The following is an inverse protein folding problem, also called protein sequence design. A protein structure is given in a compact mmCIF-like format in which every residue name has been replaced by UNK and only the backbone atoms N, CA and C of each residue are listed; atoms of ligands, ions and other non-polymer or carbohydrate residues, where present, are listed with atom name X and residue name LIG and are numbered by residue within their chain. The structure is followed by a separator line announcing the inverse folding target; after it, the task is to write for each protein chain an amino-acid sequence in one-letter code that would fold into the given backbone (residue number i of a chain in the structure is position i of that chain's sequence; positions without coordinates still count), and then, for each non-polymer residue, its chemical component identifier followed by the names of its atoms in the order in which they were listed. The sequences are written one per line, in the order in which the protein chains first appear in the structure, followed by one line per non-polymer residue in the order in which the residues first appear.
data_IF_372963663183
#
_entry.id   IF_372963663183
#
_cell.length_a   1.000
_cell.length_b   1.000
_cell.length_c   1.000
_cell.angle_alpha   90.00
_cell.angle_beta   90.00
_cell.angle_gamma   90.00
#
_symmetry.space_group_name_H-M   'P 1'
#
loop_
_entity.id
_entity.type
_entity.pdbx_description
1 polymer ?
#
# COMPACT_ATOMS: atom_id res chain seq x y z
N UNK A 1 -0.37 29.50 46.32
CA UNK A 1 0.04 28.44 45.48
C UNK A 1 0.72 28.69 44.11
N UNK A 2 1.75 28.44 44.39
CA UNK A 2 2.78 28.46 42.82
C UNK A 2 1.98 27.72 41.38
N UNK A 3 1.24 28.39 40.77
CA UNK A 3 0.73 27.57 39.78
C UNK A 3 1.62 27.14 38.29
N UNK A 4 3.02 26.62 38.74
CA UNK A 4 4.07 26.49 37.82
C UNK A 4 3.13 25.43 36.75
N UNK A 5 3.10 26.04 35.37
CA UNK A 5 2.67 24.93 34.39
C UNK A 5 3.94 23.76 34.62
N UNK A 6 3.64 22.64 34.48
CA UNK A 6 5.18 21.88 34.84
C UNK A 6 5.01 21.52 32.91
N UNK A 7 6.14 22.24 32.33
CA UNK A 7 6.22 22.24 31.26
C UNK A 7 7.09 21.07 30.06
N UNK A 8 7.39 20.18 31.40
CA UNK A 8 8.25 18.83 30.77
C UNK A 8 7.33 18.33 30.02
N UNK A 9 7.75 17.44 29.41
CA UNK A 9 6.96 16.96 27.42
C UNK A 9 6.44 15.42 28.79
N UNK A 10 5.27 15.19 28.52
CA UNK A 10 4.43 14.17 29.04
C UNK A 10 4.18 13.34 27.73
N UNK A 11 4.30 13.40 26.01
CA UNK A 11 3.19 13.42 25.55
C UNK A 11 4.39 12.65 24.44
N UNK A 12 4.22 11.50 23.62
CA UNK A 12 5.43 10.91 22.53
C UNK A 12 4.54 10.73 21.42
N UNK A 13 4.69 11.29 20.28
CA UNK A 13 4.44 11.22 18.90
C UNK A 13 5.06 10.49 18.02
N UNK A 14 4.40 9.30 17.48
CA UNK A 14 4.60 8.40 16.55
C UNK A 14 4.24 7.96 15.30
N UNK A 15 4.91 8.47 14.31
CA UNK A 15 4.03 8.20 13.10
C UNK A 15 4.45 6.55 12.41
N UNK A 16 2.91 5.85 11.90
CA UNK A 16 3.49 4.60 11.42
C UNK A 16 2.55 4.69 9.95
N UNK A 17 3.63 4.82 9.10
CA UNK A 17 3.19 4.55 7.98
C UNK A 17 4.16 3.37 7.14
N UNK A 18 3.57 2.42 6.11
CA UNK A 18 4.50 1.45 5.42
C UNK A 18 3.21 1.16 4.69
N UNK A 19 3.96 0.22 3.35
CA UNK A 19 3.41 -0.33 2.55
C UNK A 19 2.11 -1.55 2.93
N UNK A 20 2.43 -2.08 4.45
CA UNK A 20 1.80 -3.05 4.30
C UNK A 20 1.73 -2.84 6.08
N UNK A 21 0.45 -2.67 6.75
CA UNK A 21 0.53 -2.73 8.44
C UNK A 21 -0.64 -4.06 9.09
N UNK A 22 -0.41 -4.54 10.30
CA UNK A 22 -1.54 -5.68 10.97
C UNK A 22 -1.37 -5.35 12.41
N UNK A 23 -2.52 -4.95 12.74
CA UNK A 23 -2.76 -5.27 14.46
C UNK A 23 -3.99 -5.47 14.75
N UNK A 24 -3.52 -6.90 14.86
CA UNK A 24 -3.66 -7.84 15.68
C UNK A 24 -5.47 -7.63 16.64
N UNK A 25 -6.39 -8.01 16.13
CA UNK A 25 -7.76 -8.03 17.25
C UNK A 25 -8.00 -9.31 17.81
N UNK A 26 -8.74 -9.37 18.45
CA UNK A 26 -9.55 -10.33 19.81
C UNK A 26 -10.10 -11.96 18.42
N UNK A 27 -10.73 -11.17 17.15
CA UNK A 27 -11.52 -12.14 16.44
C UNK A 27 -10.40 -12.83 15.73
N UNK A 28 -9.20 -12.98 15.90
CA UNK A 28 -7.92 -13.53 15.04
C UNK A 28 -7.74 -15.27 15.50
N UNK A 29 -8.62 -15.90 15.13
CA UNK A 29 -8.55 -17.33 15.84
C UNK A 29 -7.94 -17.96 15.12
N UNK A 30 -7.24 -19.20 15.10
CA UNK A 30 -6.63 -20.06 14.37
C UNK A 30 -5.98 -19.53 13.08
N UNK A 31 -6.38 -20.02 11.75
CA UNK A 31 -5.87 -19.62 10.58
C UNK A 31 -5.93 -18.67 9.77
N UNK A 32 -7.17 -17.90 10.33
CA UNK A 32 -7.45 -16.37 10.25
C UNK A 32 -6.87 -15.31 11.19
N UNK A 33 -6.17 -14.61 10.57
CA UNK A 33 -5.71 -13.38 11.15
C UNK A 33 -5.80 -12.15 10.90
N UNK A 34 -6.95 -11.24 11.37
CA UNK A 34 -7.47 -10.35 11.00
C UNK A 34 -6.92 -9.23 11.76
N UNK A 35 -7.46 -7.98 10.98
CA UNK A 35 -6.32 -6.58 11.23
C UNK A 35 -7.55 -5.53 11.57
N UNK A 36 -7.30 -5.13 12.98
CA UNK A 36 -8.49 -3.74 13.29
C UNK A 36 -8.18 -3.07 11.91
N UNK A 37 -9.05 -1.68 12.19
CA UNK A 37 -8.72 -0.46 11.32
C UNK A 37 -7.18 0.50 11.78
N UNK A 38 -7.51 0.21 13.02
CA UNK A 38 -6.31 1.47 13.26
C UNK A 38 -5.38 0.23 14.04
N UNK A 39 -4.12 0.78 14.49
CA UNK A 39 -3.18 0.48 15.35
C UNK A 39 -3.60 0.11 17.33
N UNK A 40 -3.17 -1.05 17.04
CA UNK A 40 -3.55 -1.75 18.82
C UNK A 40 -2.93 -1.10 19.58
N UNK A 41 -3.24 -0.76 20.78
CA UNK A 41 -2.60 -0.59 22.28
C UNK A 41 -1.47 -1.65 22.20
N UNK A 42 -1.71 -2.90 22.51
CA UNK A 42 -1.05 -4.23 22.41
C UNK A 42 0.28 -4.09 21.29
N UNK A 43 0.00 -3.73 20.46
CA UNK A 43 1.14 -3.59 18.66
C UNK A 43 1.46 -2.61 19.36
N UNK A 44 1.74 -1.49 19.91
CA UNK A 44 2.53 -0.04 20.13
C UNK A 44 2.95 -0.37 21.52
N UNK A 45 2.69 -0.90 22.07
CA UNK A 45 2.96 -1.89 23.65
C UNK A 45 4.26 -2.43 23.19
N UNK A 46 3.88 -3.50 22.23
CA UNK A 46 4.78 -4.34 21.87
C UNK A 46 6.34 -3.58 20.88
N UNK A 47 5.80 -3.26 20.15
CA UNK A 47 6.52 -2.12 19.68
C UNK A 47 7.80 -1.79 20.06
N UNK A 48 7.18 -0.70 21.00
CA UNK A 48 8.38 -0.08 22.31
C UNK A 48 8.97 -0.85 22.95
N UNK A 49 8.08 -2.01 23.55
CA UNK A 49 9.21 -2.84 24.47
C UNK A 49 10.07 -3.37 23.41
N UNK A 50 10.16 -3.68 21.90
CA UNK A 50 10.86 -3.89 21.24
C UNK A 50 12.05 -2.93 20.46
N UNK A 51 11.88 -1.76 21.21
CA UNK A 51 12.64 -0.68 21.28
C UNK A 51 13.70 -0.54 22.48
N UNK A 52 12.82 -0.77 23.37
CA UNK A 52 13.73 -0.88 24.55
C UNK A 52 14.23 -2.00 25.39
N UNK A 53 14.01 -3.48 24.57
CA UNK A 53 14.86 -4.72 24.53
C UNK A 53 14.39 -5.46 25.24
N UNK A 54 12.63 -5.30 25.65
CA UNK A 54 12.20 -6.12 27.18
C UNK A 54 11.53 -7.54 26.45
N UNK A 55 11.92 -8.44 26.84
CA UNK A 55 11.62 -10.03 26.10
C UNK A 55 9.97 -10.00 26.35
N UNK A 56 9.30 -10.43 25.55
CA UNK A 56 8.40 -11.46 26.20
C UNK A 56 7.80 -11.48 27.47
N UNK A 57 8.60 -12.68 28.20
CA UNK A 57 8.50 -13.31 29.61
C UNK A 57 8.82 -12.36 30.57
N UNK A 58 9.54 -10.95 30.36
CA UNK A 58 9.81 -9.75 31.09
C UNK A 58 8.28 -9.02 31.76
N UNK A 59 8.07 -8.93 30.10
CA UNK A 59 6.35 -8.18 30.21
C UNK A 59 5.94 -7.73 31.31
N UNK A 60 5.43 -8.88 32.08
CA UNK A 60 4.63 -8.69 33.41
C UNK A 60 5.35 -8.10 34.10
N UNK A 61 6.65 -7.85 34.56
CA UNK A 61 6.69 -6.71 35.38
C UNK A 61 7.55 -5.49 34.63
N UNK A 62 6.44 -4.71 33.71
CA UNK A 62 6.60 -3.50 32.86
C UNK A 62 5.17 -2.96 32.62
N UNK A 63 4.17 -4.00 32.74
CA UNK A 63 2.71 -3.78 32.44
C UNK A 63 1.85 -2.78 32.78
N UNK A 64 2.55 -2.79 34.13
CA UNK A 64 1.61 -1.34 34.55
C UNK A 64 1.89 -0.06 34.35
N UNK A 65 3.42 -0.38 33.78
CA UNK A 65 4.03 1.15 33.31
C UNK A 65 3.20 1.31 32.07
N UNK A 66 3.32 0.64 31.09
CA UNK A 66 2.91 0.65 29.92
C UNK A 66 0.83 0.27 29.82
N UNK A 67 0.70 0.34 30.99
CA UNK A 67 -1.18 -0.09 31.01
C UNK A 67 -1.41 1.64 31.42
N UNK A 68 -0.53 2.59 31.92
CA UNK A 68 -1.00 3.67 32.87
C UNK A 68 -0.82 4.63 31.11
N UNK A 69 -0.30 3.80 30.39
CA UNK A 69 -0.07 5.31 29.09
C UNK A 69 -1.57 5.01 28.14
N UNK A 70 -2.19 6.48 28.24
CA UNK A 70 -2.97 6.88 27.54
C UNK A 70 -2.60 6.95 26.10
N UNK A 71 -3.73 6.54 25.26
CA UNK A 71 -3.21 6.47 23.80
C UNK A 71 -4.30 7.01 22.98
N UNK A 72 -3.95 7.82 21.68
CA UNK A 72 -4.80 7.77 20.89
C UNK A 72 -4.09 7.85 19.92
N UNK A 73 -5.12 7.69 18.77
CA UNK A 73 -4.18 7.61 17.13
C UNK A 73 -5.39 8.31 16.49
N UNK A 74 -4.97 9.60 15.51
CA UNK A 74 -5.15 9.93 14.32
C UNK A 74 -5.46 9.18 13.09
N UNK A 75 -6.18 8.46 12.43
CA UNK A 75 -6.39 7.98 10.78
C UNK A 75 -5.62 9.42 9.61
N UNK A 76 -4.87 9.81 9.40
CA UNK A 76 -3.83 10.44 8.47
C UNK A 76 -4.39 9.80 6.80
N UNK A 77 -4.39 8.40 7.01
CA UNK A 77 -4.86 7.63 5.65
C UNK A 77 -5.34 6.06 6.30
N UNK A 78 -6.58 6.33 6.39
CA UNK A 78 -7.11 4.75 6.82
C UNK A 78 -6.56 3.37 5.96
N UNK A 79 -6.01 3.80 4.82
CA UNK A 79 -5.81 2.47 4.12
C UNK A 79 -6.98 1.70 3.38
N UNK A 80 -6.01 0.12 2.81
CA UNK A 80 -7.12 -0.54 1.94
C UNK A 80 -7.07 -1.97 2.74
N UNK A 81 -8.58 -2.42 3.43
CA UNK A 81 -7.86 -3.82 4.04
C UNK A 81 -7.63 -5.17 2.24
N UNK A 82 -6.50 -6.01 2.83
CA UNK A 82 -6.24 -6.85 1.84
C UNK A 82 -6.02 -8.41 2.63
N UNK A 83 -5.62 -8.88 1.66
CA UNK A 83 -6.25 -10.29 2.11
C UNK A 83 -4.54 -11.25 1.52
N UNK A 84 -3.96 -11.71 2.53
CA UNK A 84 -2.74 -12.64 2.09
C UNK A 84 -2.97 -13.84 2.29
N UNK A 85 -2.74 -14.83 1.05
CA UNK A 85 -3.40 -16.53 1.21
C UNK A 85 -1.60 -16.74 1.63
N UNK A 86 -1.51 -17.35 3.19
CA UNK A 86 -0.24 -17.58 3.12
C UNK A 86 0.18 -19.36 3.89
N UNK A 87 0.72 -19.61 3.06
CA UNK A 87 1.21 -21.53 3.20
C UNK A 87 2.27 -21.23 3.55
N UNK A 88 2.67 -21.81 4.75
CA UNK A 88 3.85 -22.63 5.84
C UNK A 88 4.06 -24.33 5.50
N UNK A 89 5.41 -24.66 5.23
CA UNK A 89 5.79 -26.06 5.05
C UNK A 89 4.99 -27.57 4.40
N UNK A 90 5.14 -26.79 3.10
CA UNK A 90 5.00 -28.00 2.26
C UNK A 90 6.41 -29.12 2.76
N UNK A 91 5.54 -30.14 2.63
CA UNK A 91 6.25 -30.71 3.78
C UNK A 91 6.19 -31.58 5.16
N UNK A 92 5.35 -30.63 6.00
CA UNK A 92 5.52 -30.70 7.17
C UNK A 92 4.45 -31.92 7.43
N UNK A 93 4.66 -32.53 8.87
CA UNK A 93 3.33 -33.47 9.33
C UNK A 93 2.69 -32.93 9.80
N UNK A 94 1.12 -33.04 9.46
CA UNK A 94 0.24 -32.11 10.58
C UNK A 94 -0.43 -33.25 11.10
N UNK A 95 -1.34 -32.94 11.93
CA UNK A 95 -1.88 -33.83 13.00
C UNK A 95 -3.56 -33.78 12.13
N UNK A 96 -3.98 -34.97 12.02
CA UNK A 96 -5.41 -35.02 11.14
C UNK A 96 -6.58 -35.37 12.46
N UNK A 97 -7.10 -34.33 12.56
CA UNK A 97 -8.55 -33.97 13.29
C UNK A 97 -9.03 -35.73 13.27
N UNK A 98 -8.84 -36.49 12.53
CA UNK A 98 -9.71 -37.83 12.39
C UNK A 98 -9.08 -38.71 13.09
N UNK A 99 -8.17 -39.11 13.63
CA UNK A 99 -7.05 -39.87 14.14
C UNK A 99 -6.05 -39.41 15.51
N UNK A 100 -6.08 -39.38 16.66
CA UNK A 100 -4.78 -38.63 17.38
C UNK A 100 -3.34 -39.82 17.11
N UNK A 101 -2.66 -39.17 16.99
CA UNK A 101 -1.59 -39.55 16.59
C UNK A 101 -1.04 -40.25 15.07
N UNK A 102 -1.83 -39.79 14.24
CA UNK A 102 -1.46 -39.87 12.89
C UNK A 102 -1.62 -38.56 12.52
N UNK A 103 0.05 -38.18 11.55
CA UNK A 103 0.18 -37.01 10.26
C UNK A 103 -0.26 -37.47 9.29
N UNK A 104 -0.21 -36.16 8.43
CA UNK A 104 -0.67 -36.23 6.96
C UNK A 104 0.66 -35.26 6.27
N UNK A 105 0.99 -35.48 5.32
CA UNK A 105 1.78 -34.15 4.69
C UNK A 105 0.93 -33.32 4.34
N UNK A 106 1.04 -32.12 4.54
CA UNK A 106 0.18 -31.20 3.73
C UNK A 106 0.75 -29.68 4.58
N UNK A 107 0.76 -28.54 3.58
CA UNK A 107 0.45 -27.42 3.88
C UNK A 107 -0.03 -27.07 5.08
N UNK A 108 0.47 -25.88 5.72
CA UNK A 108 -0.67 -25.19 7.06
C UNK A 108 -0.81 -23.97 5.80
N UNK A 109 -2.33 -23.73 5.87
CA UNK A 109 -2.72 -22.70 5.22
C UNK A 109 -3.35 -21.58 6.53
N UNK A 110 -3.05 -20.30 6.48
CA UNK A 110 -3.10 -18.93 6.88
C UNK A 110 -4.06 -17.82 5.69
N UNK A 111 -5.06 -17.31 6.26
CA UNK A 111 -5.33 -16.14 5.53
C UNK A 111 -5.46 -15.24 6.53
N UNK A 112 -4.39 -13.97 5.81
CA UNK A 112 -4.32 -12.77 7.14
C UNK A 112 -4.21 -11.43 6.22
N UNK A 113 -5.20 -10.80 7.29
CA UNK A 113 -5.79 -9.44 6.65
C UNK A 113 -4.16 -8.45 7.12
N UNK A 114 -3.71 -7.50 5.80
CA UNK A 114 -3.31 -6.50 6.19
C UNK A 114 -4.14 -4.80 6.03
N UNK A 115 -3.86 -3.86 6.20
CA UNK A 115 -3.91 -2.88 5.67
C UNK A 115 -3.26 -1.90 4.96
N UNK A 116 -2.76 -2.32 3.87
CA UNK A 116 -2.41 -1.31 2.96
C UNK A 116 -2.29 0.16 2.80
N UNK A 117 -1.09 0.45 2.57
CA UNK A 117 -1.22 2.09 2.55
C UNK A 117 -1.75 2.78 3.32
N UNK A 118 -1.46 2.54 4.56
CA UNK A 118 -1.85 3.50 5.73
C UNK A 118 -0.99 4.17 6.01
N UNK A 119 -1.33 5.04 6.73
CA UNK A 119 -0.69 6.71 7.80
C UNK A 119 -1.58 6.33 9.13
N UNK A 120 -1.10 6.40 10.19
CA UNK A 120 -1.42 6.67 11.23
C UNK A 120 -0.36 7.59 12.16
N UNK A 121 -1.03 8.56 12.94
CA UNK A 121 -0.23 9.44 14.26
C UNK A 121 -0.84 8.53 14.96
N UNK A 122 0.00 8.06 16.13
CA UNK A 122 -0.54 7.47 17.82
C UNK A 122 0.73 8.75 18.68
N UNK A 123 -0.14 8.88 19.54
CA UNK A 123 -0.29 9.48 20.39
C UNK A 123 -0.17 8.60 21.59
N UNK A 124 0.98 9.00 22.96
CA UNK A 124 0.74 8.19 24.15
C UNK A 124 1.13 9.49 25.14
N UNK A 125 0.51 9.36 26.03
CA UNK A 125 0.64 10.58 27.50
C UNK A 125 1.01 9.68 28.24
N UNK A 126 1.82 9.75 29.14
CA UNK A 126 2.23 9.02 30.43
C UNK A 126 2.90 10.23 31.41
N UNK A 127 3.70 9.44 32.30
CA UNK A 127 4.47 10.23 33.44
C UNK A 127 5.66 10.58 32.41
N UNK A 128 6.28 12.05 32.83
CA UNK A 128 7.67 12.21 31.68
C UNK A 128 8.75 11.88 32.12
N UNK A 129 9.09 11.33 32.94
CA UNK A 129 10.48 9.97 32.91
C UNK A 129 9.88 9.13 32.20
N UNK A 130 8.77 8.42 31.80
CA UNK A 130 8.90 7.33 30.73
C UNK A 130 8.79 8.06 29.66
N UNK A 131 7.86 8.85 29.56
CA UNK A 131 8.15 9.46 27.88
C UNK A 131 9.46 9.49 27.06
N UNK A 132 10.02 10.25 28.60
CA UNK A 132 11.65 10.45 28.14
C UNK A 132 12.45 9.38 27.60
N UNK A 133 12.06 8.35 28.66
CA UNK A 133 12.33 7.10 28.17
C UNK A 133 12.27 6.45 27.27
N UNK A 134 11.10 6.46 26.38
CA UNK A 134 10.28 5.48 25.39
C UNK A 134 10.87 6.59 24.27
N UNK A 135 10.85 8.36 24.09
CA UNK A 135 11.59 8.72 23.05
C UNK A 135 13.19 8.15 22.91
N UNK A 136 13.89 8.05 24.03
CA UNK A 136 15.29 7.39 23.69
C UNK A 136 15.36 6.49 22.71
N UNK A 137 14.51 5.22 23.73
CA UNK A 137 14.63 4.06 23.02
C UNK A 137 13.99 3.54 21.48
N UNK A 138 13.11 4.61 21.05
CA UNK A 138 12.68 4.60 19.52
C UNK A 138 13.75 5.31 18.52
N UNK A 139 14.66 6.21 19.44
CA UNK A 139 15.53 6.96 18.33
C UNK A 139 16.34 5.78 17.97
N UNK A 140 16.98 4.82 19.22
CA UNK A 140 17.82 3.97 19.33
C UNK A 140 17.61 2.28 19.97
N UNK A 141 16.75 2.06 18.79
CA UNK A 141 15.65 0.89 19.07
C UNK A 141 16.53 -0.46 19.17
N UNK A 142 16.84 -1.22 19.74
CA UNK A 142 17.64 -2.33 20.60
C UNK A 142 17.41 -3.42 19.30
N UNK A 143 15.83 -3.71 19.06
CA UNK A 143 15.57 -4.84 18.17
C UNK A 143 14.89 -3.86 16.81
N UNK A 144 14.73 -4.68 15.79
CA UNK A 144 13.99 -3.75 14.41
C UNK A 144 12.47 -4.01 15.04
N UNK A 145 12.40 -2.56 14.59
CA UNK A 145 10.88 -2.06 14.61
C UNK A 145 9.88 -2.88 13.62
N UNK A 146 8.66 -3.12 13.80
CA UNK A 146 8.40 -3.14 12.36
C UNK A 146 6.34 -3.18 12.84
N UNK A 147 5.57 -2.73 11.73
CA UNK A 147 4.26 -2.14 12.00
C UNK A 147 3.53 -3.86 12.09
N UNK A 148 3.69 -4.01 13.25
CA UNK A 148 2.61 -5.31 13.69
C UNK A 148 3.23 -6.41 13.50
N UNK A 149 3.43 -6.73 11.89
CA UNK A 149 4.30 -7.83 11.29
C UNK A 149 4.89 -7.46 11.11
N UNK A 150 6.41 -9.06 11.35
CA UNK A 150 7.94 -8.53 10.88
C UNK A 150 8.14 -8.28 9.68
N UNK A 151 7.03 -8.49 8.45
CA UNK A 151 6.82 -8.35 7.21
C UNK A 151 6.29 -7.18 7.05
N UNK A 152 6.40 -6.37 7.51
CA UNK A 152 5.55 -5.28 7.80
C UNK A 152 6.87 -3.65 7.88
N UNK A 153 8.27 -3.24 7.43
CA UNK A 153 8.64 -2.53 7.48
C UNK A 153 7.86 -1.18 7.44
N UNK A 154 8.30 -0.29 8.54
CA UNK A 154 8.07 1.04 8.17
C UNK A 154 8.75 1.67 7.05
N UNK A 155 7.70 2.65 6.18
CA UNK A 155 8.15 2.95 5.20
C UNK A 155 9.31 4.37 5.75
N UNK A 156 9.41 4.78 6.85
CA UNK A 156 9.53 6.49 7.55
C UNK A 156 9.99 5.63 9.31
N UNK A 157 11.04 6.92 9.30
CA UNK A 157 11.12 6.55 10.85
C UNK A 157 10.18 6.84 11.75
N UNK A 158 9.66 5.73 12.46
CA UNK A 158 8.70 5.90 13.64
C UNK A 158 8.54 7.12 14.39
N UNK A 159 9.89 7.67 14.81
CA UNK A 159 9.89 8.97 15.58
C UNK A 159 9.42 9.88 14.89
N UNK A 160 8.79 11.24 15.24
CA UNK A 160 8.14 12.31 13.75
C UNK A 160 8.86 13.54 14.83
N UNK A 161 8.53 13.87 16.46
CA UNK A 161 9.15 15.37 16.88
C UNK A 161 9.56 15.10 18.25
N UNK A 162 9.89 16.14 18.81
CA UNK A 162 9.97 15.95 19.78
C UNK A 162 9.11 15.64 20.81
N UNK A 163 9.52 14.77 22.05
CA UNK A 163 8.12 15.00 23.39
C UNK A 163 8.17 16.24 23.35
N UNK A 164 6.62 17.14 23.74
CA UNK A 164 6.00 17.66 24.66
C UNK A 164 4.96 18.00 25.55
N UNK A 165 4.90 18.51 25.91
CA UNK A 165 3.83 18.85 26.81
C UNK A 165 1.97 19.06 26.14
N UNK A 166 1.39 17.87 26.74
CA UNK A 166 -0.23 18.66 25.76
C UNK A 166 -1.34 18.14 27.14
N UNK A 167 -1.87 18.92 27.19
CA UNK A 167 -3.29 19.18 28.28
C UNK A 167 -3.95 17.81 28.06
N UNK A 168 -4.17 17.25 26.97
CA UNK A 168 -5.25 15.95 27.03
C UNK A 168 -5.25 15.24 25.62
N UNK A 169 -5.38 14.19 25.05
CA UNK A 169 -4.57 13.44 24.04
C UNK A 169 -5.35 14.14 22.49
N UNK A 170 -6.79 15.09 22.93
CA UNK A 170 -7.18 15.83 21.32
C UNK A 170 -6.40 16.94 21.27
N UNK A 171 -5.72 17.76 21.99
CA UNK A 171 -4.84 18.88 22.27
C UNK A 171 -3.79 18.33 21.38
N UNK A 172 -2.89 16.51 22.22
CA UNK A 172 -1.98 16.66 21.52
C UNK A 172 -1.90 16.19 20.21
N UNK A 173 -3.36 15.49 19.72
CA UNK A 173 -3.55 15.10 18.40
C UNK A 173 -3.55 15.81 17.45
N UNK A 174 -4.02 17.50 17.86
CA UNK A 174 -3.85 18.81 16.83
C UNK A 174 -2.50 19.23 17.04
N UNK A 175 -1.63 18.86 17.74
CA UNK A 175 -0.11 19.24 17.89
C UNK A 175 0.68 19.55 17.14
N UNK A 176 0.99 18.01 15.77
CA UNK A 176 1.10 17.42 14.31
C UNK A 176 0.49 18.30 13.41
N UNK A 177 0.69 18.78 12.82
CA UNK A 177 -0.19 19.25 11.23
C UNK A 177 -0.38 17.97 10.62
N UNK A 178 -1.30 17.86 9.56
CA UNK A 178 -1.71 16.86 8.79
C UNK A 178 -0.74 16.71 7.77
N UNK A 179 -0.16 15.66 6.95
CA UNK A 179 0.81 15.85 6.10
C UNK A 179 0.04 14.82 4.81
N UNK A 180 0.26 15.68 4.05
CA UNK A 180 0.09 14.93 2.60
C UNK A 180 1.45 13.39 2.38
N UNK A 181 1.12 12.74 1.93
CA UNK A 181 2.03 11.41 1.23
C UNK A 181 2.21 11.95 0.28
N UNK A 182 1.62 12.53 -0.76
CA UNK A 182 2.44 12.97 -1.88
C UNK A 182 1.75 14.34 -2.23
N UNK A 183 2.52 15.63 -2.87
CA UNK A 183 2.06 16.34 -3.35
C UNK A 183 0.44 16.25 -4.04
N UNK A 184 0.23 15.43 -4.60
CA UNK A 184 -1.44 15.51 -5.08
C UNK A 184 -2.25 14.79 -4.89
N UNK A 185 -2.14 14.90 -3.69
CA UNK A 185 -3.27 13.94 -3.04
C UNK A 185 -4.34 14.99 -2.31
N UNK A 186 -5.41 14.34 -2.48
CA UNK A 186 -6.21 15.71 -2.32
C UNK A 186 -6.35 15.16 -0.44
N UNK A 187 -6.31 16.62 0.16
CA UNK A 187 -6.81 16.72 2.08
C UNK A 187 -7.93 16.32 2.27
N UNK A 188 -8.00 15.26 3.02
CA UNK A 188 -9.57 14.89 3.76
C UNK A 188 -10.15 16.58 4.63
N UNK A 189 -11.11 15.85 4.63
CA UNK A 189 -12.08 17.59 5.21
C UNK A 189 -12.02 17.12 6.88
N UNK A 190 -12.30 15.81 7.27
CA UNK A 190 -12.25 15.04 8.37
C UNK A 190 -10.86 14.12 8.57
N UNK A 191 -10.33 13.81 9.94
CA UNK A 191 -9.21 12.81 10.19
C UNK A 191 -10.34 11.70 11.51
N UNK A 192 -10.03 10.91 11.29
CA UNK A 192 -11.27 9.94 12.14
C UNK A 192 -9.54 9.86 13.52
N UNK A 193 -10.64 9.89 14.67
CA UNK A 193 -9.71 9.65 15.65
C UNK A 193 -10.17 8.84 16.69
N UNK A 194 -9.23 7.91 17.31
CA UNK A 194 -9.53 6.99 18.31
C UNK A 194 -9.23 7.32 19.67
N UNK A 195 -9.64 7.74 20.76
CA UNK A 195 -9.02 7.98 21.55
C UNK A 195 -9.14 6.90 23.15
N UNK A 196 -8.58 6.43 23.84
CA UNK A 196 -8.28 5.97 25.33
C UNK A 196 -9.36 6.87 26.00
N UNK A 197 -10.32 6.80 26.11
CA UNK A 197 -11.11 7.10 27.46
C UNK A 197 -10.97 6.55 28.99
N UNK A 198 -10.87 7.56 29.54
CA UNK A 198 -10.55 7.17 31.35
C UNK A 198 -12.00 7.91 31.95
N UNK A 199 -12.30 6.96 33.09
CA UNK A 199 -13.00 7.55 33.88
C UNK A 199 -12.43 9.19 34.86
N UNK A 200 -13.74 10.04 35.10
CA UNK A 200 -13.38 11.72 35.51
C UNK A 200 -14.17 11.40 36.76
N UNK A 201 -13.82 12.76 37.48
CA UNK A 201 -14.57 12.94 38.94
C UNK A 201 -15.80 12.86 38.39
N UNK A 202 -16.12 14.06 36.86
CA UNK A 202 -17.09 14.62 36.19
C UNK A 202 -17.93 13.51 35.52
N UNK A 203 -17.62 12.64 34.94
CA UNK A 203 -17.68 11.34 34.49
C UNK A 203 -17.39 10.20 34.81
N UNK A 204 -17.66 9.60 35.87
CA UNK A 204 -17.13 8.25 35.85
C UNK A 204 -17.04 6.93 35.57
N UNK A 205 -18.35 6.94 34.59
CA UNK A 205 -18.75 5.94 33.44
C UNK A 205 -18.69 6.51 32.40
N UNK A 206 -18.45 5.40 31.62
CA UNK A 206 -18.19 5.68 30.23
C UNK A 206 -19.14 6.14 29.43
N UNK A 207 -19.27 6.66 28.60
CA UNK A 207 -20.38 7.09 27.36
C UNK A 207 -20.95 6.24 26.80
N UNK A 208 -21.85 6.12 26.49
CA UNK A 208 -23.13 5.48 25.27
C UNK A 208 -21.97 4.78 24.02
N UNK A 209 -21.80 6.09 23.34
CA UNK A 209 -20.85 6.02 21.86
C UNK A 209 -19.74 5.42 22.07
N UNK A 210 -19.00 4.92 23.41
CA UNK A 210 -17.72 4.26 24.10
C UNK A 210 -17.63 2.66 23.22
N UNK A 211 -16.47 2.38 22.44
CA UNK A 211 -16.33 1.27 21.93
C UNK A 211 -15.28 0.20 23.21
N UNK A 212 -15.75 -0.93 23.46
CA UNK A 212 -14.84 -1.60 23.52
C UNK A 212 -13.59 -2.14 23.28
N UNK A 213 -12.67 -2.37 23.54
CA UNK A 213 -10.98 -2.78 22.41
C UNK A 213 -10.54 -3.44 23.88
N UNK A 214 -10.31 -5.21 23.15
CA UNK A 214 -9.10 -6.24 23.97
C UNK A 214 -8.27 -6.28 23.27
N UNK A 215 -7.04 -5.01 23.71
CA UNK A 215 -5.92 -4.84 23.35
C UNK A 215 -5.01 -4.20 24.24
N UNK A 216 -5.38 -4.36 25.49
CA UNK A 216 -4.64 -3.98 26.78
C UNK A 216 -3.55 -5.09 27.50
N UNK A 217 -2.40 -5.13 26.63
CA UNK A 217 -2.03 -6.63 27.13
C UNK A 217 -0.85 -6.52 28.60
N UNK A 218 -1.82 -7.94 29.37
CA UNK A 218 -1.75 -8.39 30.10
C UNK A 218 -0.27 -9.09 30.08
N UNK A 219 0.13 -10.28 28.89
CA UNK A 219 1.21 -11.06 28.65
C UNK A 219 1.84 -10.96 27.09
N UNK A 220 3.00 -11.10 26.47
CA UNK A 220 3.00 -11.48 25.52
C UNK A 220 3.58 -12.93 25.03
N UNK A 221 3.51 -14.03 26.17
CA UNK A 221 3.88 -15.02 26.57
C UNK A 221 2.98 -15.99 27.39
N UNK A 222 2.15 -16.68 27.43
CA UNK A 222 1.30 -16.68 26.75
C UNK A 222 0.89 -15.56 26.26
N UNK A 223 0.36 -14.83 24.70
CA UNK A 223 -0.67 -13.84 24.71
C UNK A 223 -1.88 -13.68 25.27
N UNK A 224 -1.95 -12.41 26.24
CA UNK A 224 -3.29 -12.11 26.67
C UNK A 224 -3.39 -10.65 27.05
N UNK A 225 -4.96 -10.84 26.80
CA UNK A 225 -5.29 -8.93 26.27
C UNK A 225 -6.57 -8.66 27.44
N UNK A 226 -6.40 -7.21 28.14
CA UNK A 226 -7.69 -6.77 28.86
C UNK A 226 -8.36 -5.71 27.98
N UNK A 227 -10.12 -5.78 28.04
CA UNK A 227 -10.65 -4.33 27.04
C UNK A 227 -10.05 -3.06 28.01
N UNK A 228 -10.30 -2.02 27.83
CA UNK A 228 -10.24 -0.65 27.02
C UNK A 228 -11.69 0.01 26.24
N UNK A 229 -12.01 1.11 27.25
CA UNK A 229 -12.69 2.37 26.69
C UNK A 229 -12.06 2.98 25.07
N UNK A 230 -13.09 3.02 23.84
CA UNK A 230 -12.24 3.99 23.44
C UNK A 230 -13.29 5.02 22.55
N UNK A 231 -12.63 5.94 22.03
CA UNK A 231 -13.97 7.20 21.92
C UNK A 231 -13.70 7.63 20.14
N UNK A 232 -14.49 7.74 19.38
CA UNK A 232 -14.45 8.24 18.62
C UNK A 232 -14.65 9.31 18.08
N UNK A 233 -13.42 10.27 17.31
CA UNK A 233 -13.99 11.49 17.03
C UNK A 233 -13.14 12.01 15.72
N UNK A 234 -13.54 12.84 15.17
CA UNK A 234 -13.67 13.24 13.82
C UNK A 234 -12.51 15.13 14.11
N UNK A 235 -11.72 14.75 13.57
CA UNK A 235 -10.94 16.62 13.55
C UNK A 235 -10.80 17.07 12.13
N UNK A 236 -10.92 18.32 12.08
CA UNK A 236 -11.30 18.95 10.95
C UNK A 236 -9.75 19.52 9.96
N UNK A 237 -9.60 19.01 9.16
CA UNK A 237 -8.08 20.12 8.78
C UNK A 237 -8.42 21.31 8.17
N UNK A 238 -8.34 22.23 8.74
CA UNK A 238 -8.81 23.60 8.88
C UNK A 238 -9.33 24.63 7.72
N UNK A 239 -10.06 25.36 7.34
CA UNK A 239 -9.92 26.43 8.59
C UNK A 239 -11.04 26.65 9.48
N UNK A 240 -10.40 26.90 10.83
CA UNK A 240 -11.10 27.20 11.82
C UNK A 240 -11.38 25.41 12.95
N UNK A 241 -10.59 24.98 13.06
CA UNK A 241 -10.90 23.64 14.29
C UNK A 241 -9.65 23.12 14.68
N UNK A 242 -8.69 23.70 14.53
CA UNK A 242 -7.55 23.47 13.50
C UNK A 242 -6.58 21.77 13.80
N UNK A 243 -6.33 20.94 12.89
CA UNK A 243 -5.06 20.39 12.24
C UNK A 243 -5.06 21.24 10.64
N UNK A 244 -3.79 22.07 10.72
CA UNK A 244 -3.23 22.77 9.32
C UNK A 244 -2.01 21.84 8.83
N UNK A 245 -3.06 21.54 7.40
CA UNK A 245 -2.00 20.99 6.46
C UNK A 245 -0.54 21.55 6.62
N UNK A 246 0.68 20.63 6.37
CA UNK A 246 1.99 21.31 6.66
C UNK A 246 2.17 21.90 5.18
N UNK A 247 3.01 22.94 5.36
CA UNK A 247 3.33 23.61 3.87
C UNK A 247 4.23 22.78 2.63
N UNK A 248 4.78 21.56 3.03
CA UNK A 248 5.22 20.64 2.19
C UNK A 248 4.80 19.07 2.20
N UNK A 249 4.58 18.45 1.74
CA UNK A 249 4.21 16.81 1.25
C UNK A 249 5.30 15.79 1.89
N UNK A 250 4.84 14.83 2.19
CA UNK A 250 6.06 14.10 3.11
C UNK A 250 7.31 13.45 1.75
N UNK A 251 6.44 12.68 0.78
CA UNK A 251 7.30 12.03 -0.50
C UNK A 251 6.97 13.15 -1.56
N UNK A 252 8.14 13.20 -2.16
CA UNK A 252 7.63 13.66 -3.74
C UNK A 252 7.84 12.10 -4.62
N UNK A 253 7.17 12.10 -5.59
CA UNK A 253 6.49 11.17 -6.46
C UNK A 253 7.75 10.88 -6.51
N UNK A 254 7.66 9.29 -7.16
CA UNK A 254 8.94 8.92 -7.87
C UNK A 254 8.66 9.40 -9.46
N UNK A 255 9.70 9.92 -10.09
CA UNK A 255 9.77 10.20 -11.45
C UNK A 255 9.11 8.68 -12.27
N UNK A 256 8.42 8.23 -13.39
CA UNK A 256 7.88 7.38 -14.09
C UNK A 256 9.46 6.87 -14.17
N UNK A 257 9.28 5.93 -14.22
CA UNK A 257 11.20 5.35 -14.99
C UNK A 257 11.55 5.66 -16.70
N UNK A 258 12.22 6.31 -17.21
CA UNK A 258 12.22 6.98 -18.59
C UNK A 258 11.79 5.66 -19.63
N UNK A 259 11.08 5.96 -20.11
CA UNK A 259 10.30 5.49 -21.25
C UNK A 259 11.53 5.41 -22.18
N UNK A 260 12.17 4.59 -22.89
CA UNK A 260 13.03 4.88 -24.38
C UNK A 260 11.81 4.92 -25.32
N UNK A 261 11.70 5.52 -25.95
CA UNK A 261 11.12 5.79 -27.82
C UNK A 261 11.98 5.25 -28.59
N UNK A 262 10.89 5.14 -29.43
CA UNK A 262 11.34 4.91 -30.58
C UNK A 262 11.92 6.14 -31.62
N UNK A 263 13.01 5.94 -31.93
CA UNK A 263 13.88 7.40 -32.77
C UNK A 263 13.79 7.26 -34.36
N UNK A 264 12.23 7.21 -35.21
CA UNK A 264 12.59 7.16 -36.50
C UNK A 264 13.47 7.98 -37.22
N UNK A 265 14.09 8.73 -36.25
CA UNK A 265 15.16 9.68 -37.18
C UNK A 265 16.27 9.11 -37.14
N UNK A 266 16.42 7.66 -36.02
CA UNK A 266 18.24 7.16 -36.07
C UNK A 266 17.88 5.85 -37.28
N UNK A 267 19.54 6.12 -37.97
CA UNK A 267 19.53 5.17 -39.01
C UNK A 267 19.54 3.85 -38.80
N UNK A 268 20.24 3.64 -37.40
CA UNK A 268 20.80 2.22 -36.91
C UNK A 268 19.40 1.41 -36.74
N UNK A 269 18.10 2.58 -36.24
CA UNK A 269 16.60 2.27 -35.96
C UNK A 269 15.80 1.63 -37.03
N UNK A 270 16.50 2.31 -38.28
CA UNK A 270 16.04 1.85 -39.89
C UNK A 270 16.43 0.81 -40.46
N UNK A 271 17.82 0.62 -39.95
CA UNK A 271 18.40 -0.70 -40.38
C UNK A 271 18.06 -1.85 -39.47
N UNK A 272 17.36 -1.71 -38.34
CA UNK A 272 17.07 -2.94 -37.13
C UNK A 272 15.75 -3.11 -37.97
N UNK A 273 14.64 -2.32 -38.64
CA UNK A 273 13.44 -2.65 -39.26
C UNK A 273 13.46 -3.31 -40.97
N UNK A 274 14.71 -2.51 -41.15
CA UNK A 274 15.14 -3.31 -42.58
C UNK A 274 15.47 -5.13 -42.69
N UNK A 275 16.64 -5.39 -41.51
CA UNK A 275 16.98 -6.69 -41.15
C UNK A 275 15.80 -7.50 -40.98
N UNK A 276 14.64 -6.98 -39.94
CA UNK A 276 13.77 -7.62 -39.83
C UNK A 276 12.77 -8.25 -40.90
N UNK A 277 12.19 -7.15 -41.74
CA UNK A 277 11.38 -7.27 -43.49
C UNK A 277 12.39 -8.07 -43.67
N UNK A 278 13.78 -8.21 -44.06
CA UNK A 278 14.43 -9.29 -45.22
C UNK A 278 14.51 -10.69 -44.49
N UNK A 279 14.72 -10.93 -43.09
CA UNK A 279 14.59 -11.85 -42.35
C UNK A 279 12.69 -12.85 -42.42
N UNK A 280 12.00 -12.04 -42.37
CA UNK A 280 10.74 -12.88 -42.75
C UNK A 280 10.28 -12.54 -43.80
N UNK A 281 11.20 -12.64 -44.93
CA UNK A 281 11.33 -12.43 -45.98
C UNK A 281 9.77 -11.65 -46.82
N UNK A 282 9.91 -10.13 -46.33
CA UNK A 282 8.87 -9.54 -45.99
C UNK A 282 7.39 -9.82 -45.98
N UNK A 283 7.21 -11.31 -45.20
CA UNK A 283 5.77 -11.86 -44.96
C UNK A 283 5.42 -11.41 -43.75
N UNK A 284 4.05 -11.05 -43.80
CA UNK A 284 3.74 -10.36 -41.67
C UNK A 284 3.73 -11.59 -41.54
N UNK A 285 4.18 -11.95 -40.41
CA UNK A 285 4.36 -13.21 -39.33
C UNK A 285 3.01 -13.52 -38.99
N UNK A 286 1.90 -12.94 -38.83
CA UNK A 286 0.69 -13.02 -38.63
C UNK A 286 -0.64 -13.74 -39.66
N UNK A 287 -0.22 -13.48 -40.84
CA UNK A 287 -1.21 -13.80 -41.66
C UNK A 287 -0.49 -13.64 -43.26
N UNK A 288 0.95 -13.35 -43.20
CA UNK A 288 1.92 -13.88 -44.08
C UNK A 288 1.16 -13.58 -45.30
N UNK A 289 0.30 -12.08 -45.48
CA UNK A 289 0.54 -11.44 -46.40
C UNK A 289 1.85 -10.08 -46.30
N UNK A 290 1.90 -9.68 -47.59
CA UNK A 290 3.18 -8.89 -47.39
C UNK A 290 3.38 -7.70 -46.55
N UNK A 291 4.74 -7.71 -45.70
CA UNK A 291 4.81 -7.16 -44.66
C UNK A 291 5.23 -5.79 -45.11
N UNK A 292 4.81 -4.27 -44.77
CA UNK A 292 5.69 -3.34 -44.63
C UNK A 292 5.82 -2.32 -43.64
N UNK A 293 5.32 -2.88 -42.37
CA UNK A 293 5.31 -2.54 -41.19
C UNK A 293 6.03 -3.39 -39.94
N UNK A 294 6.96 -2.74 -38.75
CA UNK A 294 7.32 -3.95 -37.74
C UNK A 294 6.72 -3.59 -36.74
N UNK A 295 6.35 -4.44 -36.26
CA UNK A 295 5.80 -4.09 -34.55
C UNK A 295 6.70 -4.60 -33.58
N UNK A 296 6.60 -3.70 -32.71
CA UNK A 296 7.87 -3.67 -31.74
C UNK A 296 7.02 -4.72 -30.42
N UNK A 297 7.48 -5.83 -30.10
CA UNK A 297 7.26 -6.72 -28.79
C UNK A 297 7.75 -6.34 -27.61
N UNK A 298 8.60 -5.31 -27.17
CA UNK A 298 9.06 -4.79 -26.36
C UNK A 298 9.67 -3.84 -26.42
N UNK A 299 9.63 -2.39 -25.78
CA UNK A 299 9.98 -1.04 -26.07
C UNK A 299 11.53 -1.15 -25.04
N UNK A 300 11.86 -2.20 -24.07
CA UNK A 300 12.69 -1.79 -23.55
C UNK A 300 14.37 -1.44 -23.84
N UNK A 301 14.91 -1.71 -25.34
CA UNK A 301 15.83 -1.56 -26.07
C UNK A 301 15.34 -0.28 -27.38
N UNK A 302 14.34 -0.05 -27.17
CA UNK A 302 13.89 1.04 -28.11
C UNK A 302 14.70 2.06 -28.22
N UNK A 303 15.04 2.90 -29.42
CA UNK A 303 16.04 3.33 -29.87
C UNK A 303 17.23 3.48 -30.73
N UNK A 304 17.51 2.61 -31.19
CA UNK A 304 18.82 1.68 -32.26
C UNK A 304 19.28 0.28 -31.68
N UNK A 305 19.37 0.23 -30.27
CA UNK A 305 19.84 -1.40 -29.72
C UNK A 305 18.70 -2.52 -29.81
N UNK A 306 17.70 -2.68 -31.17
CA UNK A 306 16.77 -3.20 -31.15
C UNK A 306 17.26 -4.94 -31.39
N UNK A 307 16.85 -5.74 -31.09
CA UNK A 307 17.70 -7.18 -31.40
C UNK A 307 16.65 -7.33 -32.62
N UNK A 308 16.66 -8.46 -33.15
CA UNK A 308 15.87 -8.85 -34.21
C UNK A 308 14.60 -9.82 -33.42
N UNK A 309 15.01 -10.18 -32.07
CA UNK A 309 13.78 -11.17 -31.49
C UNK A 309 12.27 -9.66 -30.83
N UNK A 310 13.28 -8.29 -30.91
CA UNK A 310 12.09 -7.52 -30.50
C UNK A 310 11.33 -7.09 -31.80
N UNK A 311 11.33 -7.49 -32.53
CA UNK A 311 10.88 -6.72 -33.39
C UNK A 311 9.42 -7.79 -33.86
N UNK A 312 8.71 -7.82 -34.88
CA UNK A 312 7.81 -8.79 -35.92
C UNK A 312 7.42 -7.82 -37.32
N UNK A 313 7.96 -8.64 -38.82
CA UNK A 313 7.28 -8.19 -39.58
C UNK A 313 5.75 -8.27 -39.77
N UNK A 314 5.30 -7.10 -40.11
CA UNK A 314 3.48 -7.46 -40.30
C UNK A 314 2.50 -6.43 -41.52
N UNK A 315 2.10 -6.62 -42.14
CA UNK A 315 1.26 -6.08 -42.70
C UNK A 315 0.80 -4.76 -42.03
N UNK A 316 0.30 -3.58 -42.56
CA UNK A 316 -0.37 -2.48 -42.52
C UNK A 316 -1.65 -2.89 -41.06
N UNK A 317 -2.54 -3.41 -41.79
CA UNK A 317 -4.01 -4.10 -41.19
C UNK A 317 -3.39 -5.11 -40.36
N UNK A 318 -2.88 -5.96 -39.98
CA UNK A 318 -2.18 -6.79 -38.90
C UNK A 318 -2.06 -5.88 -37.77
N UNK A 319 -0.53 -4.68 -38.31
CA UNK A 319 -0.48 -3.45 -37.09
C UNK A 319 -1.29 -2.78 -36.83
N UNK A 320 -1.99 -2.51 -37.90
CA UNK A 320 -3.14 -1.19 -36.17
C UNK A 320 -4.31 -2.18 -35.84
N UNK A 321 -4.15 -3.36 -36.41
CA UNK A 321 -5.58 -4.64 -35.30
C UNK A 321 -4.59 -4.14 -34.08
N UNK A 322 -3.49 -4.67 -33.78
CA UNK A 322 -2.19 -4.96 -32.72
C UNK A 322 -2.44 -3.51 -31.82
N UNK A 323 -2.50 -2.89 -32.96
CA UNK A 323 -1.54 -0.92 -32.08
C UNK A 323 -3.00 -0.79 -31.52
N UNK A 324 -4.57 -1.00 -32.02
CA UNK A 324 -5.51 -0.61 -31.02
C UNK A 324 -6.39 -1.62 -30.15
N UNK A 325 -5.64 -2.69 -30.12
CA UNK A 325 -5.95 -3.78 -28.90
C UNK A 325 -5.28 -3.16 -27.86
N UNK A 326 -3.74 -2.53 -27.95
CA UNK A 326 -2.63 -1.92 -26.89
C UNK A 326 -2.88 -0.93 -26.23
N UNK A 327 -3.65 -0.09 -26.97
CA UNK A 327 -4.57 1.46 -26.92
C UNK A 327 -5.40 0.86 -25.48
N UNK A 328 -6.13 -0.10 -25.94
CA UNK A 328 -7.43 -0.71 -24.90
C UNK A 328 -6.98 -1.37 -23.85
N UNK A 329 -5.69 -2.19 -23.68
CA UNK A 329 -4.87 -2.52 -22.64
C UNK A 329 -3.90 -1.96 -21.85
N UNK A 330 -3.59 -0.87 -22.14
CA UNK A 330 -2.89 0.11 -21.80
C UNK A 330 -1.24 -0.28 -22.33
N UNK A 331 -0.55 0.82 -22.69
CA UNK A 331 0.74 0.69 -23.47
C UNK A 331 2.07 0.58 -22.40
N UNK A 332 2.02 -0.72 -22.04
CA UNK A 332 2.92 -0.99 -21.35
C UNK A 332 4.57 -1.05 -22.36
N UNK A 333 5.91 -1.17 -21.28
CA UNK A 333 7.01 -1.65 -22.19
C UNK A 333 6.64 -3.00 -22.91
N UNK A 334 6.12 -4.36 -22.70
CA UNK A 334 6.00 -5.44 -23.06
C UNK A 334 4.54 -4.91 -23.93
N UNK A 335 4.69 -5.43 -24.66
CA UNK A 335 3.79 -4.95 -26.39
C UNK A 335 3.15 -6.58 -26.83
N UNK A 336 2.46 -6.67 -27.69
CA UNK A 336 2.04 -7.51 -28.29
C UNK A 336 2.27 -8.19 -29.15
N UNK A 337 2.88 -9.30 -28.85
CA UNK A 337 3.58 -10.44 -29.59
C UNK A 337 2.38 -10.89 -30.60
N UNK A 338 2.46 -10.85 -32.04
CA UNK A 338 1.28 -11.34 -32.64
C UNK A 338 1.75 -12.97 -33.04
N UNK A 339 2.67 -13.35 -32.57
CA UNK A 339 2.96 -14.80 -32.70
C UNK A 339 2.23 -15.84 -31.64
N UNK A 340 2.01 -14.81 -30.88
CA UNK A 340 1.43 -15.79 -29.47
C UNK A 340 0.30 -15.80 -29.81
N UNK A 341 -0.36 -17.28 -29.52
CA UNK A 341 -1.90 -18.07 -29.33
C UNK A 341 -2.53 -16.93 -28.50
N UNK A 342 -2.48 -16.73 -27.18
CA UNK A 342 -3.49 -15.90 -26.95
C UNK A 342 -3.96 -14.34 -27.43
N UNK A 343 -3.45 -14.24 -28.29
CA UNK A 343 -4.08 -12.62 -28.75
C UNK A 343 -4.43 -12.99 -30.59
N UNK A 344 -4.37 -14.42 -30.75
CA UNK A 344 -4.61 -14.54 -32.11
C UNK A 344 -6.20 -13.90 -32.07
N UNK A 345 -7.27 -14.46 -31.63
CA UNK A 345 -8.73 -14.78 -32.00
C UNK A 345 -8.86 -12.95 -31.66
N UNK A 346 -8.29 -12.28 -30.65
CA UNK A 346 -8.54 -11.10 -30.69
C UNK A 346 -7.58 -10.42 -31.66
N UNK A 347 -6.81 -10.63 -32.33
CA UNK A 347 -6.64 -10.13 -33.50
C UNK A 347 -7.33 -9.83 -35.06
N UNK A 348 -7.38 -11.08 -35.10
CA UNK A 348 -8.72 -11.49 -35.93
C UNK A 348 -9.90 -10.80 -36.10
N UNK A 349 -10.38 -10.56 -35.30
CA UNK A 349 -11.47 -9.92 -34.38
C UNK A 349 -11.27 -8.58 -35.11
N UNK A 350 -10.46 -8.15 -34.54
CA UNK A 350 -10.37 -7.01 -34.66
C UNK A 350 -9.81 -6.28 -35.83
N UNK A 351 -9.31 -7.08 -37.07
CA UNK A 351 -9.13 -7.22 -38.15
C UNK A 351 -10.17 -7.23 -38.82
N UNK A 352 -11.12 -8.05 -38.62
CA UNK A 352 -12.48 -7.85 -39.49
C UNK A 352 -12.92 -6.62 -39.28
N UNK A 353 -13.34 -5.93 -37.49
CA UNK A 353 -13.61 -4.90 -37.73
C UNK A 353 -13.21 -3.98 -38.27
N UNK A 354 -12.14 -3.35 -38.80
CA UNK A 354 -11.15 -2.59 -39.66
C UNK A 354 -11.69 -2.72 -40.77
N UNK A 355 -11.75 -4.12 -41.46
CA UNK A 355 -11.79 -4.34 -42.60
C UNK A 355 -13.76 -3.80 -43.06
N UNK A 356 -14.50 -3.98 -42.04
CA UNK A 356 -15.79 -3.61 -42.19
C UNK A 356 -16.03 -2.08 -42.01
N UNK A 357 -15.46 -1.44 -41.15
CA UNK A 357 -15.49 0.37 -41.18
C UNK A 357 -14.45 0.50 -42.44
N UNK A 358 -13.54 0.25 -42.79
CA UNK A 358 -13.08 0.56 -43.98
C UNK A 358 -13.95 0.27 -45.42
N UNK A 359 -14.76 -0.81 -45.58
CA UNK A 359 -15.48 -0.84 -46.60
C UNK A 359 -16.90 -0.01 -46.14
N UNK A 360 -17.14 0.29 -45.20
CA UNK A 360 -18.10 1.33 -45.06
C UNK A 360 -17.78 2.29 -45.57
N UNK A 361 -16.66 3.00 -44.93
CA UNK A 361 -16.12 4.31 -45.44
C UNK A 361 -16.25 4.56 -46.62
N UNK A 362 -15.56 3.32 -47.82
CA UNK A 362 -15.59 3.28 -49.25
C UNK A 362 -16.64 3.19 -49.66
N UNK A 363 -17.74 2.81 -49.28
CA UNK A 363 -18.80 2.44 -49.78
C UNK A 363 -19.55 4.27 -50.02
N UNK A 364 -19.63 4.62 -48.23
CA UNK A 364 -20.19 6.30 -48.34
C UNK A 364 -19.20 7.35 -49.13
N UNK A 365 -17.49 7.06 -49.68
CA UNK A 365 -17.14 7.89 -50.40
C UNK A 365 -17.31 7.19 -52.10
N UNK A 366 -17.51 6.21 -52.23
CA UNK A 366 -17.92 6.01 -53.45
C UNK A 366 -19.53 6.44 -53.90
N UNK A 367 -20.59 6.40 -53.10
CA UNK A 367 -21.81 6.78 -53.43
C UNK A 367 -21.72 8.53 -53.64
N UNK A 368 -20.33 9.16 -52.71
CA UNK A 368 -19.95 10.56 -53.49
C UNK A 368 -19.47 11.17 -54.95
N UNK A 369 -20.39 10.76 -55.81
CA UNK A 369 -20.19 11.77 -57.09
C UNK A 369 -21.03 11.69 -57.82
N UNK A 370 -21.75 13.46 -57.81
CA UNK A 370 -21.66 13.68 -59.08
C UNK A 370 -22.14 15.04 -58.69
N UNK A 371 -21.18 16.27 -58.69
CA UNK A 371 -21.13 17.80 -58.95
C UNK A 371 -19.88 18.08 -59.60
N UNK A 372 -19.89 17.60 -60.68
CA UNK A 372 -18.64 18.02 -61.92
C UNK A 372 -19.47 18.53 -62.70
N UNK A 373 -19.94 19.90 -62.72
CA UNK A 373 -20.24 20.39 -63.79
C UNK A 373 -21.22 21.72 -62.93
#
# INVERSE_FOLDING_TARGET
MDNTIDSRPNTLFLRLEGPLQAWGQHESKFAIRRTAEAPTKSGIVGLLCAAMGIRRNDFPNHQQKFNSLAMAVRMDSPGIRWWDYHTVGAGMQMQIAERIGKTKDGPLLSRREYLCDAQFLVVLQGTFDFIAELAAAIRKPQWSLYLGRKCCPPSLPIWIAESNYCSDLLSALKAIPYQKRYAKDDSPEFLDCLLDWQPTADQPEAPEDAEVWYDVPVSFDPPGYEPRFVIRKNLSVGKDGDIKPADKPFLVPMPSPLRTRANYQNTEFRKARQKRLDHDQHLCVFCKSPATTVQHITYQRAGGNETQEDLRSMCRLCHDAVTMIEYGVGMGMDRINPEDPQWREKILQKRQEILAFRSLETRRRRLQSEEVE
#
